data_IF_685908041871
#
_entry.id   IF_685908041871
#
_cell.length_a   1.000
_cell.length_b   1.000
_cell.length_c   1.000
_cell.angle_alpha   90.00
_cell.angle_beta   90.00
_cell.angle_gamma   90.00
#
_symmetry.space_group_name_H-M   'P 1'
#
loop_
_entity.id
_entity.type
_entity.pdbx_description
1 polymer ?
#
# COMPACT_ATOMS: atom_id res chain seq x y z
N UNK A 1 6.90 -3.35 -10.71
CA UNK A 1 6.80 -3.73 -9.54
C UNK A 1 6.67 -2.90 -8.70
N UNK A 2 5.01 -2.93 -7.41
CA UNK A 2 5.43 -2.65 -6.20
C UNK A 2 4.37 -3.39 -5.14
N UNK A 3 5.14 -3.99 -3.80
CA UNK A 3 4.20 -4.90 -3.17
C UNK A 3 3.81 -4.29 -1.67
N UNK A 4 2.95 -3.64 -1.71
CA UNK A 4 1.67 -2.69 -1.01
C UNK A 4 1.03 -3.94 0.13
N UNK A 5 1.28 -3.82 1.69
CA UNK A 5 0.28 -4.89 2.48
C UNK A 5 -0.48 -3.37 3.11
N UNK A 6 -1.41 -4.37 2.89
CA UNK A 6 -2.43 -2.70 3.75
C UNK A 6 -3.05 -3.54 5.29
N UNK A 7 -2.33 -2.60 6.08
CA UNK A 7 -2.20 -2.75 7.34
C UNK A 7 -3.54 -1.30 8.41
N UNK A 8 -3.44 -1.65 9.51
CA UNK A 8 -4.76 -1.00 10.14
C UNK A 8 -5.45 -2.36 11.15
N UNK A 9 -6.38 -1.82 12.01
CA UNK A 9 -7.31 -2.24 13.36
C UNK A 9 -8.42 -2.57 12.08
N UNK A 10 -9.00 -3.97 12.64
CA UNK A 10 -10.03 -4.38 12.06
C UNK A 10 -11.61 -3.21 11.59
N UNK A 11 -11.81 -3.30 10.92
CA UNK A 11 -13.41 -2.45 10.30
C UNK A 11 -12.36 -1.04 9.53
N UNK A 12 -10.74 -1.22 9.90
CA UNK A 12 -10.69 0.51 9.12
C UNK A 12 -10.87 0.74 7.45
N UNK A 13 -11.22 -0.48 6.42
CA UNK A 13 -11.86 -0.87 5.62
C UNK A 13 -10.78 -1.37 4.48
N UNK A 14 -9.66 -1.91 4.71
CA UNK A 14 -9.05 -2.53 3.93
C UNK A 14 -9.31 -3.40 3.24
N UNK A 15 -10.06 -4.50 3.03
CA UNK A 15 -10.72 -5.28 2.20
C UNK A 15 -11.65 -4.92 1.71
N UNK A 16 -12.38 -3.70 1.86
CA UNK A 16 -13.45 -2.29 0.72
C UNK A 16 -12.08 -1.69 -0.12
N UNK A 17 -11.31 -1.37 0.38
CA UNK A 17 -9.81 -0.78 -0.47
C UNK A 17 -9.30 -1.31 -1.69
N UNK A 18 -9.21 -2.57 -1.49
CA UNK A 18 -9.07 -3.88 -2.01
C UNK A 18 -9.46 -4.01 -3.50
N UNK A 19 -11.06 -4.27 -3.20
CA UNK A 19 -12.35 -4.39 -4.18
C UNK A 19 -12.32 -2.74 -4.66
N UNK A 20 -12.32 -1.68 -3.87
CA UNK A 20 -12.25 -0.66 -5.05
C UNK A 20 -10.97 -0.64 -5.96
N UNK A 21 -9.90 -0.89 -5.43
CA UNK A 21 -9.02 -0.67 -6.32
C UNK A 21 -8.85 -2.31 -7.41
N UNK A 22 -9.36 -3.24 -7.48
CA UNK A 22 -9.57 -4.30 -8.65
C UNK A 22 -10.75 -3.62 -9.17
N UNK A 23 -11.87 -2.95 -9.31
CA UNK A 23 -12.56 -2.06 -9.46
C UNK A 23 -12.60 -0.96 -10.63
N UNK A 24 -11.81 -0.26 -9.74
CA UNK A 24 -11.04 1.16 -10.42
C UNK A 24 -10.12 0.95 -11.09
N UNK A 25 -9.31 -0.20 -11.07
CA UNK A 25 -8.32 -0.49 -12.39
C UNK A 25 -9.03 -1.36 -13.76
N UNK A 26 -9.74 -1.53 -13.01
CA UNK A 26 -10.57 -2.75 -14.43
C UNK A 26 -9.97 -4.27 -14.35
N UNK A 27 -9.60 -4.74 -13.10
CA UNK A 27 -9.24 -6.36 -12.82
C UNK A 27 -10.67 -6.74 -12.58
N UNK A 28 -11.61 -6.38 -12.34
CA UNK A 28 -13.04 -7.00 -11.77
C UNK A 28 -13.64 -6.39 -12.30
N UNK A 29 -15.14 -6.86 -13.13
CA UNK A 29 -16.10 -5.89 -13.37
C UNK A 29 -17.49 -5.46 -12.25
N UNK A 30 -16.72 -6.55 -11.18
CA UNK A 30 -18.26 -6.07 -9.89
C UNK A 30 -17.29 -5.47 -8.84
N UNK A 31 -18.11 -4.36 -7.97
CA UNK A 31 -17.22 -4.19 -6.93
C UNK A 31 -17.62 -5.01 -5.74
N UNK A 32 -16.95 -5.81 -4.78
CA UNK A 32 -17.25 -6.35 -3.86
C UNK A 32 -17.55 -5.96 -2.71
N UNK A 33 -18.61 -6.21 -2.09
CA UNK A 33 -18.81 -5.92 -0.39
C UNK A 33 -18.71 -7.04 0.66
N UNK A 34 -17.84 -6.48 1.81
CA UNK A 34 -17.83 -7.63 2.92
C UNK A 34 -19.38 -8.04 3.64
N UNK A 35 -20.31 -7.14 3.69
CA UNK A 35 -21.48 -7.26 4.06
C UNK A 35 -22.08 -8.23 2.99
N UNK A 36 -21.71 -8.65 1.99
CA UNK A 36 -22.99 -9.55 0.81
C UNK A 36 -21.58 -10.96 0.68
N UNK A 37 -20.63 -10.89 1.31
CA UNK A 37 -19.57 -11.99 1.50
C UNK A 37 -19.43 -12.47 -0.01
N UNK A 38 -19.11 -11.49 -0.78
CA UNK A 38 -18.59 -11.63 -2.19
C UNK A 38 -17.36 -10.72 -2.55
N UNK A 39 -16.52 -10.46 -2.08
CA UNK A 39 -14.96 -10.09 -1.75
C UNK A 39 -14.43 -11.45 -2.59
N UNK A 40 -12.92 -10.29 -2.99
CA UNK A 40 -12.12 -11.31 -3.72
C UNK A 40 -11.23 -12.08 -2.54
N UNK A 41 -10.75 -10.92 -1.55
CA UNK A 41 -10.13 -11.37 -0.73
C UNK A 41 -10.67 -12.10 0.16
N UNK A 42 -11.58 -11.69 0.77
CA UNK A 42 -12.00 -12.90 1.91
C UNK A 42 -13.19 -13.79 1.56
N UNK A 43 -12.11 -15.18 0.92
CA UNK A 43 -13.26 -16.20 -0.08
C UNK A 43 -13.22 -17.40 0.81
N UNK A 44 -13.31 -17.26 1.76
CA UNK A 44 -13.11 -18.72 2.91
C UNK A 44 -14.21 -18.50 4.02
N UNK A 45 -14.94 -19.67 3.81
CA UNK A 45 -15.84 -19.56 4.45
C UNK A 45 -16.61 -19.25 5.65
N UNK A 46 -15.31 -19.65 6.37
CA UNK A 46 -15.30 -18.58 7.88
C UNK A 46 -14.99 -16.95 7.77
N UNK A 47 -14.35 -16.16 7.13
CA UNK A 47 -14.04 -15.38 6.50
C UNK A 47 -15.38 -14.35 6.08
N UNK A 48 -15.99 -15.40 5.30
CA UNK A 48 -17.43 -14.78 4.63
C UNK A 48 -18.50 -14.83 5.81
N UNK A 49 -18.72 -16.16 6.72
CA UNK A 49 -19.94 -16.02 7.46
C UNK A 49 -19.44 -14.74 8.90
N UNK A 50 -18.01 -14.66 8.88
CA UNK A 50 -17.53 -13.46 10.36
C UNK A 50 -17.64 -12.10 9.98
N UNK A 51 -17.22 -12.00 8.25
CA UNK A 51 -17.20 -10.81 7.59
C UNK A 51 -15.86 -9.78 8.55
N UNK A 52 -15.00 -11.16 8.55
CA UNK A 52 -13.93 -10.22 8.76
C UNK A 52 -12.62 -11.25 8.12
N UNK A 53 -11.34 -10.03 7.74
CA UNK A 53 -10.34 -11.23 7.17
C UNK A 53 -9.44 -12.82 8.29
N UNK A 54 -9.31 -13.24 7.89
CA UNK A 54 -8.11 -14.46 8.54
C UNK A 54 -7.52 -14.72 8.36
N UNK A 55 -6.85 -14.86 6.78
CA UNK A 55 -6.06 -15.15 6.14
C UNK A 55 -5.87 -13.62 5.08
N UNK A 56 -4.32 -13.92 4.89
CA UNK A 56 -3.61 -12.77 3.89
C UNK A 56 -3.93 -12.96 2.42
N UNK A 57 -4.37 -12.04 1.70
CA UNK A 57 -5.13 -12.33 0.13
C UNK A 57 -3.79 -11.64 -0.47
N UNK A 58 -3.73 -11.80 -1.89
CA UNK A 58 -3.05 -11.47 -2.70
C UNK A 58 -3.92 -10.61 -3.93
N UNK A 59 -3.94 -9.39 -3.82
CA UNK A 59 -4.82 -8.34 -4.70
C UNK A 59 -4.06 -7.61 -5.85
N UNK A 60 -3.68 -8.63 -7.14
CA UNK A 60 -2.80 -7.71 -8.11
C UNK A 60 -3.98 -6.94 -9.04
N UNK A 61 -3.01 -5.52 -8.91
CA UNK A 61 -3.84 -4.73 -10.25
C UNK A 61 -2.89 -3.88 -11.22
N UNK A 62 -3.53 -3.53 -12.31
CA UNK A 62 -2.73 -2.85 -12.70
C UNK A 62 -2.96 -1.37 -13.13
N UNK A 63 -2.06 -0.70 -12.94
CA UNK A 63 -2.30 0.70 -12.90
C UNK A 63 -1.26 1.78 -13.25
N UNK A 64 -1.02 2.64 -14.62
CA UNK A 64 -0.59 3.15 -15.14
C UNK A 64 1.18 2.23 -15.19
N UNK A 65 0.97 1.55 -16.12
CA UNK A 65 2.01 0.86 -16.41
C UNK A 65 2.71 0.05 -15.43
N UNK A 66 2.00 -0.04 -14.10
CA UNK A 66 2.76 -0.60 -13.14
C UNK A 66 1.57 -1.49 -12.24
N UNK A 67 2.34 -2.92 -12.34
CA UNK A 67 1.65 -4.07 -11.31
C UNK A 67 1.97 -3.44 -10.04
N UNK A 68 0.60 -3.79 -9.02
CA UNK A 68 0.68 -3.40 -7.83
C UNK A 68 0.13 -4.31 -6.97
N UNK A 69 0.98 -4.86 -6.28
CA UNK A 69 0.14 -6.08 -5.70
C UNK A 69 -0.15 -6.10 -4.21
N UNK A 70 -1.08 -5.67 -4.03
CA UNK A 70 -1.94 -5.42 -2.65
C UNK A 70 -2.06 -6.56 -2.06
N UNK A 71 -1.12 -6.55 -1.03
CA UNK A 71 -1.41 -7.72 0.56
C UNK A 71 -2.53 -7.58 1.11
N UNK A 72 -3.52 -7.84 0.89
CA UNK A 72 -4.81 -7.76 1.92
C UNK A 72 -4.86 -8.01 3.34
N UNK A 73 -4.42 -8.02 5.00
CA UNK A 73 -4.12 -8.57 5.84
C UNK A 73 -5.33 -8.09 6.78
N UNK A 74 -5.62 -9.55 7.43
CA UNK A 74 -6.46 -9.26 8.75
C UNK A 74 -6.42 -8.17 9.83
N UNK A 75 -6.98 -7.45 10.45
CA UNK A 75 -7.35 -6.60 11.61
C UNK A 75 -7.09 -7.15 12.66
N UNK A 76 -7.47 -8.43 12.92
CA UNK A 76 -7.64 -8.78 14.03
C UNK A 76 -6.66 -9.30 14.88
N UNK A 77 -5.84 -9.29 15.79
CA UNK A 77 -4.69 -9.06 16.66
C UNK A 77 -4.09 -10.75 16.74
N UNK A 78 -5.02 -11.46 16.84
CA UNK A 78 -5.24 -12.94 16.58
C UNK A 78 -4.68 -13.60 15.08
N UNK A 79 -4.81 -13.30 14.27
CA UNK A 79 -4.28 -13.63 12.95
C UNK A 79 -2.94 -12.65 12.73
N UNK A 80 -2.06 -11.67 13.73
CA UNK A 80 -1.12 -10.96 13.77
C UNK A 80 0.23 -11.94 12.99
N UNK A 81 0.44 -13.26 12.66
CA UNK A 81 1.46 -14.30 12.04
C UNK A 81 1.01 -13.84 10.50
N UNK A 82 -0.07 -13.98 10.00
CA UNK A 82 -0.68 -13.13 8.58
C UNK A 82 0.31 -11.77 8.59
N UNK A 83 -0.11 -11.12 8.90
CA UNK A 83 0.00 -9.66 8.77
C UNK A 83 1.84 -9.72 8.18
N UNK A 84 2.45 -10.36 9.55
CA UNK A 84 4.03 -10.33 9.69
C UNK A 84 4.54 -11.08 8.21
N UNK A 85 3.71 -12.35 8.29
CA UNK A 85 4.30 -13.05 6.60
C UNK A 85 4.15 -11.96 5.32
N UNK A 86 3.11 -11.47 5.60
CA UNK A 86 2.83 -10.30 4.51
C UNK A 86 3.94 -9.44 4.24
N UNK A 87 4.32 -8.80 5.25
CA UNK A 87 5.06 -7.74 5.71
C UNK A 87 6.39 -7.96 5.13
N UNK A 88 7.09 -9.62 5.53
CA UNK A 88 8.29 -9.77 4.58
C UNK A 88 8.66 -9.66 3.47
N UNK A 89 7.35 -9.87 2.40
CA UNK A 89 7.39 -9.78 1.41
C UNK A 89 6.61 -8.27 0.41
N UNK A 90 6.53 -7.13 1.41
CA UNK A 90 5.85 -5.89 0.97
C UNK A 90 7.14 -5.00 0.47
N UNK A 91 6.77 -3.91 0.04
CA UNK A 91 8.26 -2.64 0.25
C UNK A 91 7.99 -1.53 0.58
N UNK A 92 6.19 -1.65 0.82
CA UNK A 92 5.43 -0.49 1.29
C UNK A 92 4.12 -0.93 2.82
N UNK A 93 4.09 -0.24 3.56
CA UNK A 93 2.44 -0.50 4.04
C UNK A 93 2.08 0.74 3.90
N UNK A 94 0.67 0.08 3.47
CA UNK A 94 -0.39 1.41 3.80
C UNK A 94 -1.46 1.06 4.87
N UNK A 95 -1.39 2.01 5.89
CA UNK A 95 -1.98 2.15 6.88
C UNK A 95 -3.11 3.02 7.11
N UNK A 96 -4.40 1.83 7.04
CA UNK A 96 -5.73 2.50 6.91
C UNK A 96 -6.49 2.42 8.12
N UNK A 97 -6.86 3.77 8.06
CA UNK A 97 -7.32 4.65 9.53
C UNK A 97 -8.32 5.03 9.51
N UNK A 98 -9.74 4.84 10.63
CA UNK A 98 -11.23 5.08 10.34
C UNK A 98 -11.22 6.63 9.99
N UNK A 99 -11.95 7.50 9.76
CA UNK A 99 -12.06 8.83 9.91
C UNK A 99 -12.91 9.03 11.25
N UNK A 100 -13.46 7.84 11.41
CA UNK A 100 -14.59 8.07 12.60
C UNK A 100 -13.89 8.13 14.35
N UNK A 101 -13.03 6.58 13.94
CA UNK A 101 -12.28 6.45 15.11
C UNK A 101 -11.20 6.46 15.41
N UNK A 102 -10.33 7.55 14.52
CA UNK A 102 -9.13 7.59 14.20
C UNK A 102 -7.70 6.89 14.79
N UNK A 103 -7.14 6.98 15.71
CA UNK A 103 -6.28 6.06 15.96
C UNK A 103 -6.47 4.83 17.12
N UNK A 104 -6.26 3.96 16.30
CA UNK A 104 -6.71 2.91 17.44
C UNK A 104 -5.55 1.89 17.59
N UNK A 105 -5.84 0.82 18.81
CA UNK A 105 -4.74 -0.17 18.91
C UNK A 105 -3.72 -0.92 17.30
N UNK A 106 -4.92 -0.64 16.64
CA UNK A 106 -4.48 -1.52 15.36
C UNK A 106 -3.62 -0.63 14.54
N UNK A 107 -4.15 0.58 15.01
CA UNK A 107 -2.77 1.51 13.47
C UNK A 107 -1.92 2.08 14.39
N UNK A 108 -1.56 1.92 15.62
CA UNK A 108 -0.34 1.86 16.63
C UNK A 108 0.38 0.66 16.10
N UNK A 109 0.08 -0.80 16.26
CA UNK A 109 0.51 -2.28 15.81
C UNK A 109 0.76 -2.01 14.54
N UNK A 110 0.21 -1.08 13.59
CA UNK A 110 0.93 -1.23 12.01
C UNK A 110 1.88 -0.35 12.20
N UNK A 111 1.84 0.71 12.91
CA UNK A 111 2.86 1.66 13.09
C UNK A 111 4.22 1.32 13.19
N UNK A 112 4.26 0.40 14.48
CA UNK A 112 5.25 -0.33 14.91
C UNK A 112 6.02 -1.57 13.92
N UNK A 113 4.86 -2.10 13.62
CA UNK A 113 5.41 -3.24 13.04
C UNK A 113 6.39 -2.61 11.31
N UNK A 114 5.83 -1.14 11.01
CA UNK A 114 6.66 -0.74 9.54
C UNK A 114 8.00 -0.09 10.47
N UNK A 115 8.24 0.16 11.60
CA UNK A 115 9.53 0.70 12.19
C UNK A 115 10.51 -0.42 12.45
N UNK A 116 9.47 -1.74 13.07
CA UNK A 116 10.49 -2.64 13.00
C UNK A 116 11.39 -3.36 11.59
N UNK A 117 10.08 -3.45 10.95
CA UNK A 117 10.69 -3.66 9.54
C UNK A 117 11.36 -3.04 8.33
N UNK A 118 11.56 -2.10 8.76
CA UNK A 118 12.05 -0.70 8.23
C UNK A 118 11.18 -0.65 6.86
N UNK A 119 9.79 -0.39 6.53
CA UNK A 119 8.99 -0.63 5.82
C UNK A 119 9.08 1.47 5.54
N UNK A 120 8.98 1.64 4.55
CA UNK A 120 8.17 2.87 4.12
C UNK A 120 6.63 2.98 4.09
N UNK A 121 5.77 4.13 4.49
CA UNK A 121 4.46 3.67 5.04
C UNK A 121 3.82 5.10 4.47
N UNK A 122 2.45 4.88 4.22
CA UNK A 122 1.56 5.45 3.57
C UNK A 122 0.52 5.24 4.76
N UNK A 123 -0.52 6.37 4.84
CA UNK A 123 -1.52 6.76 5.49
C UNK A 123 -2.67 6.73 4.90
N UNK A 124 -3.62 6.49 4.65
CA UNK A 124 -4.99 6.10 4.05
C UNK A 124 -6.13 6.56 5.40
N UNK A 125 -6.61 7.95 5.34
CA UNK A 125 -7.84 8.22 6.49
C UNK A 125 -8.75 8.26 5.00
N UNK A 126 -9.97 6.86 5.72
CA UNK A 126 -10.77 5.94 5.06
C UNK A 126 -11.92 6.76 5.83
N UNK A 127 -13.26 6.03 4.75
CA UNK A 127 -14.40 6.40 5.50
C UNK A 127 -15.08 7.69 5.71
N UNK A 128 -14.50 8.34 5.24
CA UNK A 128 -15.16 9.99 4.88
C UNK A 128 -16.75 10.43 4.29
N UNK A 129 -16.91 9.39 4.11
CA UNK A 129 -18.41 9.42 3.89
C UNK A 129 -19.49 8.81 5.41
N UNK A 130 -18.55 8.13 6.47
CA UNK A 130 -19.28 8.40 7.21
C UNK A 130 -19.53 9.26 8.22
N UNK A 131 -21.04 9.54 8.67
CA UNK A 131 -21.50 11.18 9.09
C UNK A 131 -20.91 12.07 10.33
N UNK A 132 -19.76 10.87 11.04
CA UNK A 132 -19.08 11.01 12.05
C UNK A 132 -17.36 11.10 11.47
N UNK A 133 -17.48 11.11 10.57
CA UNK A 133 -16.13 11.20 10.24
C UNK A 133 -15.28 12.89 10.45
N UNK A 134 -14.53 12.87 10.78
CA UNK A 134 -13.72 13.92 11.32
C UNK A 134 -12.02 13.93 10.67
N UNK A 135 -11.87 14.07 9.49
CA UNK A 135 -10.17 14.15 9.12
C UNK A 135 -9.64 14.98 9.93
N UNK A 136 -9.67 16.09 10.31
CA UNK A 136 -8.89 17.25 11.04
C UNK A 136 -8.78 16.77 12.48
N UNK A 137 -9.40 15.90 13.01
CA UNK A 137 -9.39 14.97 14.56
C UNK A 137 -8.47 14.22 14.39
N UNK A 138 -8.73 13.41 13.25
CA UNK A 138 -8.05 12.28 12.41
C UNK A 138 -6.48 12.39 12.71
N UNK A 139 -6.54 13.89 11.75
CA UNK A 139 -4.90 14.19 11.48
C UNK A 139 -4.18 14.38 12.80
N UNK A 140 -5.04 15.00 13.43
CA UNK A 140 -4.51 15.78 14.72
C UNK A 140 -3.63 14.71 15.70
N UNK A 141 -4.64 13.57 15.93
CA UNK A 141 -4.36 12.33 16.35
C UNK A 141 -3.24 11.38 16.03
N UNK A 142 -2.90 11.13 14.58
CA UNK A 142 -2.25 10.65 13.85
C UNK A 142 -0.44 11.62 14.24
N UNK A 143 -0.88 12.48 14.03
CA UNK A 143 0.58 13.52 14.77
C UNK A 143 0.89 14.02 16.14
N UNK A 144 -0.23 13.56 17.02
CA UNK A 144 0.36 13.31 18.32
C UNK A 144 0.56 12.21 18.89
N UNK A 145 0.52 10.94 17.80
CA UNK A 145 0.95 9.72 18.01
C UNK A 145 1.89 9.69 17.48
N UNK A 146 2.77 10.43 16.17
CA UNK A 146 3.08 9.74 15.65
C UNK A 146 4.16 10.62 15.18
N UNK A 147 3.97 11.81 15.36
CA UNK A 147 4.72 13.23 15.26
C UNK A 147 4.88 13.57 14.06
N UNK A 148 5.58 14.78 13.62
CA UNK A 148 6.16 15.60 12.46
C UNK A 148 6.27 14.70 11.22
N UNK A 149 6.64 13.17 11.14
CA UNK A 149 6.20 12.39 9.96
C UNK A 149 5.31 12.49 9.52
N UNK A 150 3.78 12.08 9.56
CA UNK A 150 3.14 12.47 9.56
C UNK A 150 2.71 13.63 8.68
N UNK A 151 2.28 13.48 7.19
CA UNK A 151 2.42 14.96 6.31
C UNK A 151 0.90 14.52 5.47
N UNK A 152 0.07 15.76 5.52
CA UNK A 152 -0.87 15.23 4.60
C UNK A 152 -0.58 15.71 3.44
N UNK A 153 -0.94 15.21 2.09
CA UNK A 153 -0.56 15.36 0.59
C UNK A 153 -2.12 16.09 0.44
N UNK A 154 -3.04 16.00 0.64
CA UNK A 154 -4.74 16.51 0.50
C UNK A 154 -5.50 16.56 1.69
N UNK A 155 -6.56 17.17 1.46
CA UNK A 155 -7.50 17.59 2.43
C UNK A 155 -8.82 17.28 2.22
N UNK A 156 -9.73 16.87 3.09
CA UNK A 156 -10.93 16.77 2.13
C UNK A 156 -11.78 17.82 2.12
N UNK A 157 -12.78 18.35 1.53
CA UNK A 157 -13.90 19.48 1.66
C UNK A 157 -15.32 18.63 1.32
N UNK A 158 -16.20 19.60 1.87
CA UNK A 158 -17.56 19.00 1.85
C UNK A 158 -18.87 20.16 1.03
N UNK A 159 -19.89 19.63 0.49
CA UNK A 159 -20.99 20.60 0.50
C UNK A 159 -20.87 21.45 1.76
N UNK A 160 -22.04 22.53 0.70
CA UNK A 160 -22.89 23.18 2.00
C UNK A 160 -23.62 22.63 2.62
N UNK A 161 -23.81 21.04 2.80
CA UNK A 161 -24.92 20.08 3.85
C UNK A 161 -24.51 19.07 4.87
N UNK A 162 -22.85 19.70 4.31
CA UNK A 162 -21.82 18.50 5.19
C UNK A 162 -21.31 17.12 4.28
N UNK A 163 -21.90 17.34 3.53
CA UNK A 163 -21.14 15.82 2.53
C UNK A 163 -19.79 15.95 1.77
N UNK A 164 -19.20 14.97 2.09
CA UNK A 164 -17.96 14.56 1.51
C UNK A 164 -17.45 14.94 -0.05
N UNK A 165 -17.33 15.76 -0.93
CA UNK A 165 -18.01 15.96 -2.12
C UNK A 165 -16.21 16.35 -3.01
N UNK A 166 -15.10 16.81 -2.38
CA UNK A 166 -13.61 16.50 -2.83
C UNK A 166 -12.60 16.40 -2.24
N UNK A 167 -11.61 16.99 -3.05
CA UNK A 167 -10.13 16.88 -2.16
C UNK A 167 -9.35 18.76 -3.01
N UNK A 168 -8.58 18.98 -1.59
CA UNK A 168 -7.56 20.10 -1.88
C UNK A 168 -6.02 19.49 -2.21
N UNK A 169 -5.42 19.64 -3.31
CA UNK A 169 -3.82 19.08 -3.41
C UNK A 169 -3.17 19.77 -2.71
N UNK A 170 -2.17 19.63 -1.42
CA UNK A 170 -1.81 20.70 -0.84
C UNK A 170 0.10 20.99 -1.93
N UNK A 171 0.41 20.36 -2.52
CA UNK A 171 1.59 20.16 -3.29
C UNK A 171 0.60 21.52 -4.60
N UNK A 172 0.03 21.17 -5.11
CA UNK A 172 -0.69 21.96 -6.55
C UNK A 172 -1.42 23.27 -5.85
N UNK A 173 -2.09 23.56 -4.89
CA UNK A 173 -2.96 23.90 -4.23
C UNK A 173 -4.16 24.39 -5.33
N UNK A 174 -4.58 22.92 -5.97
CA UNK A 174 -5.72 22.74 -6.62
C UNK A 174 -6.57 22.48 -6.03
N UNK A 175 -7.61 21.90 -6.00
CA UNK A 175 -9.22 21.96 -5.60
C UNK A 175 -9.70 20.94 -6.71
N UNK A 176 -10.22 20.05 -6.05
CA UNK A 176 -11.26 18.96 -7.34
C UNK A 176 -12.29 18.41 -6.73
N UNK A 177 -13.53 18.48 -7.23
CA UNK A 177 -14.74 18.00 -6.73
C UNK A 177 -15.50 16.17 -7.67
N UNK A 178 -16.31 15.60 -7.13
CA UNK A 178 -16.24 14.47 -7.98
C UNK A 178 -17.91 15.11 -8.62
N UNK A 179 -17.72 14.94 -10.07
CA UNK A 179 -18.81 15.57 -11.04
C UNK A 179 -18.89 14.18 -11.58
N UNK A 180 -20.04 13.25 -11.48
CA UNK A 180 -20.94 12.25 -12.48
C UNK A 180 -19.46 11.68 -12.81
N UNK A 181 -19.00 11.05 -11.68
CA UNK A 181 -17.78 9.96 -11.28
C UNK A 181 -16.61 10.43 -11.70
N UNK A 182 -16.41 11.50 -12.17
CA UNK A 182 -15.17 11.88 -12.21
C UNK A 182 -14.40 13.50 -11.74
N UNK A 183 -13.25 12.80 -11.24
CA UNK A 183 -12.73 14.56 -10.47
C UNK A 183 -12.43 15.78 -11.35
N UNK A 184 -13.37 16.86 -10.85
CA UNK A 184 -13.02 18.01 -11.87
C UNK A 184 -12.50 18.92 -11.24
N UNK A 185 -11.45 20.09 -11.85
CA UNK A 185 -11.21 20.89 -11.01
C UNK A 185 -12.19 22.43 -10.64
N UNK A 186 -12.03 22.48 -9.49
CA UNK A 186 -13.07 23.87 -9.23
C UNK A 186 -12.15 24.76 -8.00
N UNK A 187 -13.36 26.18 -7.83
CA UNK A 187 -12.67 26.87 -6.82
C UNK A 187 -12.37 26.29 -5.29
N UNK A 188 -11.40 26.95 -4.99
CA UNK A 188 -10.78 26.35 -3.97
C UNK A 188 -12.07 26.86 -2.52
N UNK A 189 -12.67 26.10 -1.85
CA UNK A 189 -13.16 27.01 -0.95
C UNK A 189 -12.74 27.36 0.17
N UNK A 190 -13.32 28.84 0.44
CA UNK A 190 -13.03 29.94 0.95
C UNK A 190 -12.41 29.82 2.20
N UNK A 191 -12.89 29.25 3.32
CA UNK A 191 -13.03 28.64 4.42
C UNK A 191 -11.90 27.73 4.40
N UNK A 192 -11.01 27.18 3.32
CA UNK A 192 -10.38 26.20 3.66
C UNK A 192 -8.86 26.85 3.68
N UNK A 193 -8.71 28.08 2.46
CA UNK A 193 -7.70 28.44 2.27
C UNK A 193 -6.76 29.00 3.19
N UNK A 194 -7.04 29.28 4.43
CA UNK A 194 -6.06 29.38 5.59
C UNK A 194 -5.28 27.79 6.29
N UNK A 195 -6.41 27.09 6.16
CA UNK A 195 -5.85 25.50 6.90
C UNK A 195 -4.96 25.25 5.61
N UNK A 196 -4.73 25.24 4.26
CA UNK A 196 -4.31 24.70 3.02
C UNK A 196 -3.00 25.44 3.44
N UNK A 197 -2.76 26.78 3.35
CA UNK A 197 -1.65 27.68 3.90
C UNK A 197 -0.88 26.63 4.86
N UNK A 198 -1.69 26.96 5.93
CA UNK A 198 -0.60 26.24 7.14
C UNK A 198 0.08 24.63 7.11
N UNK A 199 -1.08 23.89 6.12
CA UNK A 199 -0.67 22.71 5.81
C UNK A 199 0.30 22.48 4.87
N UNK A 200 0.52 23.18 3.97
CA UNK A 200 1.17 23.20 3.08
C UNK A 200 2.27 23.51 3.69
N UNK A 201 2.55 24.78 4.17
CA UNK A 201 3.68 24.96 4.55
C UNK A 201 4.60 23.65 5.77
N UNK A 202 4.13 23.26 6.61
CA UNK A 202 4.34 22.15 6.85
C UNK A 202 4.81 20.82 6.59
N UNK A 203 3.87 20.56 4.99
CA UNK A 203 4.37 19.64 4.00
C UNK A 203 5.64 20.13 3.27
N UNK A 204 6.03 21.48 3.10
CA UNK A 204 7.07 21.85 2.77
C UNK A 204 8.50 21.60 3.44
N UNK A 205 8.27 22.52 5.24
CA UNK A 205 9.08 21.86 5.78
C UNK A 205 9.56 20.26 6.02
N UNK A 206 9.02 19.40 5.80
CA UNK A 206 9.54 18.24 6.11
C UNK A 206 9.88 17.62 4.90
N UNK A 207 9.62 17.94 3.55
CA UNK A 207 9.74 17.98 2.70
C UNK A 207 11.88 18.21 1.99
N UNK A 208 11.30 19.69 2.78
CA UNK A 208 12.72 20.33 2.70
C UNK A 208 13.87 19.50 3.73
N UNK A 209 13.67 19.02 4.29
CA UNK A 209 14.38 17.95 5.38
C UNK A 209 14.65 16.76 4.85
N UNK A 210 14.66 16.30 4.26
CA UNK A 210 14.95 15.66 3.45
C UNK A 210 16.39 15.48 2.33
N UNK A 211 16.73 16.99 2.30
CA UNK A 211 18.03 16.79 1.36
C UNK A 211 18.49 18.36 1.83
N UNK A 212 19.97 18.72 2.31
CA UNK A 212 20.99 20.05 2.60
C UNK A 212 20.03 20.77 1.37
N UNK A 213 20.51 20.47 0.69
CA UNK A 213 20.11 21.62 -0.91
C UNK A 213 18.72 22.20 -0.64
N UNK A 214 17.39 21.56 -0.34
CA UNK A 214 15.73 21.99 0.12
C UNK A 214 16.04 22.50 1.21
N UNK A 215 16.66 22.19 2.15
CA UNK A 215 16.78 22.64 3.62
C UNK A 215 17.24 24.35 3.58
N UNK A 216 18.39 24.28 2.35
CA UNK A 216 18.95 25.70 2.85
C UNK A 216 18.38 26.51 1.92
N UNK A 217 17.52 26.05 0.75
CA UNK A 217 16.44 27.22 0.17
C UNK A 217 15.15 27.50 1.02
N UNK A 218 14.74 26.41 2.00
CA UNK A 218 13.95 26.74 2.67
C UNK A 218 14.31 27.64 4.20
N UNK A 219 15.22 27.86 4.65
CA UNK A 219 16.18 28.63 5.71
C UNK A 219 15.95 30.17 4.52
N UNK A 220 15.97 30.24 3.49
CA UNK A 220 16.51 31.21 2.65
C UNK A 220 15.10 31.85 2.08
N UNK A 221 13.72 31.79 2.90
CA UNK A 221 12.81 31.77 2.34
C UNK A 221 12.71 31.72 0.71
N UNK A 222 13.26 30.48 0.16
CA UNK A 222 12.94 30.80 -1.17
C UNK A 222 12.16 29.88 -1.35
N UNK A 223 11.33 29.88 -2.80
CA UNK A 223 9.74 28.88 -2.65
C UNK A 223 10.35 27.84 -3.58
N UNK A 224 10.28 26.63 -2.84
CA UNK A 224 10.74 25.57 -3.71
C UNK A 224 9.50 25.07 -4.85
N UNK A 225 9.81 24.68 -5.88
CA UNK A 225 8.64 24.04 -7.17
C UNK A 225 8.06 23.03 -6.80
N UNK A 226 7.16 22.51 -7.42
CA UNK A 226 6.41 21.36 -7.35
C UNK A 226 7.39 20.38 -7.29
N UNK A 227 8.42 20.76 -7.79
CA UNK A 227 9.15 19.15 -8.45
C UNK A 227 10.18 18.76 -7.67
N UNK A 228 10.63 19.93 -6.59
CA UNK A 228 11.29 19.58 -5.59
C UNK A 228 10.47 19.12 -4.47
N UNK A 229 9.54 19.32 -4.24
CA UNK A 229 8.28 18.65 -3.08
C UNK A 229 8.25 17.60 -3.38
N UNK A 230 8.24 17.04 -4.78
CA UNK A 230 7.90 16.08 -4.77
C UNK A 230 9.37 15.04 -4.74
N UNK A 231 10.26 15.46 -4.94
CA UNK A 231 11.65 14.64 -4.89
C UNK A 231 11.65 14.85 -3.34
N UNK A 232 11.66 15.33 -2.61
CA UNK A 232 11.84 15.85 -1.27
C UNK A 232 10.78 15.00 -0.74
N UNK A 233 9.54 14.64 -1.00
CA UNK A 233 8.75 13.82 -0.64
C UNK A 233 8.99 12.53 -1.01
N UNK A 234 9.70 11.78 -1.76
CA UNK A 234 9.73 10.58 -2.09
C UNK A 234 10.97 10.21 -1.22
N UNK A 235 12.16 11.34 -1.67
CA UNK A 235 12.95 10.87 -0.83
C UNK A 235 13.04 10.66 0.69
N UNK A 236 12.19 11.63 1.69
CA UNK A 236 11.67 11.29 3.05
C UNK A 236 10.69 9.84 3.04
N UNK A 237 10.22 9.46 2.37
CA UNK A 237 9.26 8.54 2.21
C UNK A 237 9.91 7.22 2.22
N UNK A 238 11.17 7.22 0.93
CA UNK A 238 11.85 6.00 1.29
C UNK A 238 12.81 5.32 2.30
N UNK A 239 13.09 6.67 2.23
CA UNK A 239 13.96 6.34 3.51
C UNK A 239 13.01 6.83 5.61
N UNK A 240 11.92 6.56 5.54
CA UNK A 240 11.20 6.20 6.63
C UNK A 240 11.03 7.12 7.15
N UNK A 241 10.99 8.90 6.47
CA UNK A 241 11.60 9.63 7.73
C UNK A 241 9.84 10.63 7.46
N UNK A 242 9.12 10.34 6.24
CA UNK A 242 8.00 10.97 5.69
C UNK A 242 6.79 10.00 6.22
N UNK A 243 6.15 9.78 6.48
CA UNK A 243 4.77 9.14 6.63
C UNK A 243 3.53 9.90 5.56
N UNK A 244 3.47 9.63 4.59
CA UNK A 244 2.17 11.04 3.87
C UNK A 244 0.87 10.29 3.80
N UNK A 245 -0.21 11.57 4.16
CA UNK A 245 -1.43 11.47 4.36
C UNK A 245 -1.97 11.93 3.61
N UNK A 246 -3.36 10.40 2.84
CA UNK A 246 -4.67 10.73 2.03
C UNK A 246 -5.85 10.69 2.70
N UNK A 247 -6.89 10.88 2.18
CA UNK A 247 -7.95 10.47 2.39
C UNK A 247 -9.00 10.04 1.59
N UNK A 248 -10.10 9.82 2.17
CA UNK A 248 -11.08 9.01 0.78
C UNK A 248 -12.02 8.08 1.61
N UNK A 249 -12.95 7.31 0.96
CA UNK A 249 -13.55 6.60 1.02
C UNK A 249 -13.66 5.48 0.39
N UNK A 250 -13.24 4.26 0.39
CA UNK A 250 -13.13 3.06 -0.68
C UNK A 250 -14.34 3.00 -0.94
N UNK A 251 -15.54 2.47 -0.04
CA UNK A 251 -16.70 2.48 -0.44
C UNK A 251 -17.61 2.90 -1.87
N UNK A 252 -17.41 4.70 -1.73
CA UNK A 252 -17.78 5.49 -2.89
C UNK A 252 -17.08 5.72 -3.73
N UNK A 253 -15.74 5.21 -3.83
CA UNK A 253 -14.61 5.47 -4.63
C UNK A 253 -14.09 6.28 -4.46
N UNK A 254 -13.87 7.41 -3.72
CA UNK A 254 -13.35 8.71 -3.43
C UNK A 254 -11.58 8.75 -3.05
N UNK A 255 -10.80 9.21 -3.48
CA UNK A 255 -9.64 8.66 -3.30
C UNK A 255 -8.82 7.58 -3.66
N UNK A 256 -9.98 6.48 -4.19
CA UNK A 256 -8.88 5.40 -4.59
C UNK A 256 -8.10 5.24 -5.35
N UNK A 257 -7.97 6.14 -6.81
CA UNK A 257 -7.18 6.20 -7.94
C UNK A 257 -6.16 7.09 -7.43
N UNK A 258 -6.59 8.44 -6.61
CA UNK A 258 -5.49 9.26 -6.43
C UNK A 258 -4.53 8.54 -5.77
N UNK A 259 -4.72 7.39 -4.23
CA UNK A 259 -4.28 6.40 -3.59
C UNK A 259 -3.45 6.09 -4.45
N UNK A 260 -3.40 4.84 -5.65
CA UNK A 260 -3.20 4.37 -6.49
C UNK A 260 -1.67 5.39 -7.25
N UNK A 261 -2.34 5.86 -7.95
CA UNK A 261 -1.09 7.40 -8.13
C UNK A 261 0.09 8.00 -7.19
N UNK A 262 -0.13 8.18 -6.13
CA UNK A 262 0.50 8.32 -4.70
C UNK A 262 1.75 7.13 -4.60
N UNK A 263 0.84 5.97 -4.76
CA UNK A 263 1.92 4.74 -4.78
C UNK A 263 2.85 4.60 -5.81
N UNK A 264 2.25 4.93 -7.17
CA UNK A 264 3.24 4.67 -8.29
C UNK A 264 4.21 5.18 -8.49
N UNK A 265 4.03 6.55 -7.81
CA UNK A 265 4.60 8.00 -7.54
C UNK A 265 5.88 8.11 -7.05
N UNK A 266 5.27 7.75 -5.52
CA UNK A 266 6.09 8.23 -4.04
C UNK A 266 6.78 6.27 -3.94
N UNK A 267 6.20 5.65 -3.99
CA UNK A 267 7.17 4.59 -3.34
C UNK A 267 8.03 3.61 -4.58
N UNK A 268 9.07 3.25 -4.01
CA UNK A 268 10.30 3.32 -4.81
C UNK A 268 9.70 1.62 -5.32
N UNK A 269 10.04 0.80 -6.82
CA UNK A 269 9.89 -0.38 -7.25
C UNK A 269 10.78 -1.55 -6.47
N UNK A 270 9.71 -2.50 -6.81
CA UNK A 270 10.10 -3.62 -5.75
C UNK A 270 11.60 -4.15 -5.85
N UNK A 271 12.52 -3.94 -7.08
CA UNK A 271 13.69 -4.17 -7.29
C UNK A 271 14.44 -3.03 -6.62
N UNK A 272 14.12 -1.83 -6.59
CA UNK A 272 14.65 -0.75 -5.82
C UNK A 272 14.55 -0.41 -4.29
N UNK A 273 13.39 -1.11 -3.98
CA UNK A 273 13.09 -1.46 -2.21
C UNK A 273 14.09 -2.09 -1.55
N UNK A 274 14.26 -3.32 -2.13
CA UNK A 274 15.14 -4.18 -2.14
C UNK A 274 16.20 -4.26 -2.76
N UNK A 275 17.01 -3.53 -3.38
CA UNK A 275 18.08 -3.53 -3.86
C UNK A 275 19.19 -4.60 -3.94
N UNK A 276 19.14 -4.77 -2.45
CA UNK A 276 20.28 -5.80 -1.98
C UNK A 276 19.18 -6.75 -0.95
N UNK A 277 19.52 -7.76 -1.00
CA UNK A 277 19.11 -8.71 -0.25
C UNK A 277 20.94 -9.59 0.62
N UNK A 278 20.44 -10.23 1.63
CA UNK A 278 21.82 -11.17 2.29
C UNK A 278 20.87 -12.24 2.37
N UNK A 279 21.43 -12.94 1.78
CA UNK A 279 21.59 -14.80 1.68
C UNK A 279 22.47 -15.43 2.32
N UNK A 280 22.70 -16.93 2.87
CA UNK A 280 23.62 -17.70 3.30
C UNK A 280 23.85 -18.64 2.21
N UNK A 281 24.90 -18.26 1.69
CA UNK A 281 25.27 -19.58 0.67
C UNK A 281 26.73 -20.23 1.26
N UNK A 282 26.92 -21.47 0.98
CA UNK A 282 27.88 -22.32 1.58
C UNK A 282 28.61 -22.59 2.73
N UNK A 283 27.58 -21.33 3.82
CA UNK A 283 27.93 -20.88 5.37
C UNK A 283 28.31 -19.87 5.25
N UNK A 284 28.49 -18.89 3.92
CA UNK A 284 28.66 -17.64 3.35
C UNK A 284 27.61 -17.01 3.59
N UNK A 285 28.43 -15.22 4.32
CA UNK A 285 27.49 -14.16 4.18
C UNK A 285 27.36 -13.58 2.68
N UNK A 286 26.45 -13.78 1.56
CA UNK A 286 26.12 -13.22 0.16
C UNK A 286 25.16 -12.46 -0.17
N UNK A 287 25.69 -10.83 -0.68
CA UNK A 287 24.82 -10.00 -0.44
C UNK A 287 24.17 -10.34 -1.98
N UNK A 288 22.86 -10.32 -2.63
CA UNK A 288 22.65 -10.35 -4.04
C UNK A 288 21.87 -9.11 -4.34
N UNK A 289 22.28 -8.95 -5.60
CA UNK A 289 21.13 -7.51 -6.28
C UNK A 289 19.90 -8.11 -6.81
N UNK A 290 18.77 -7.19 -6.44
CA UNK A 290 17.50 -7.61 -6.78
C UNK A 290 17.69 -7.39 -8.33
N UNK A 291 17.59 -8.14 -9.45
CA UNK A 291 17.56 -7.97 -11.06
C UNK A 291 17.27 -9.18 -11.54
N UNK A 292 16.99 -9.06 -12.94
CA UNK A 292 16.22 -10.29 -13.70
C UNK A 292 17.91 -11.23 -14.21
N UNK A 293 18.88 -10.25 -14.54
CA UNK A 293 19.90 -11.10 -14.74
C UNK A 293 20.64 -11.24 -14.14
N UNK A 294 20.06 -11.45 -12.49
CA UNK A 294 20.83 -12.37 -11.65
C UNK A 294 20.24 -13.91 -11.48
N UNK A 295 21.35 -15.08 -10.54
CA UNK A 295 20.31 -16.06 -10.40
C UNK A 295 19.16 -16.22 -9.51
N UNK A 296 18.66 -17.05 -9.77
CA UNK A 296 16.90 -16.72 -9.74
C UNK A 296 17.52 -17.33 -7.96
N UNK A 297 16.33 -16.84 -7.32
CA UNK A 297 16.08 -16.85 -5.92
C UNK A 297 14.58 -16.29 -5.39
N UNK A 298 14.07 -16.82 -4.44
CA UNK A 298 13.22 -17.03 -4.19
C UNK A 298 12.66 -17.07 -2.77
N UNK A 299 11.51 -16.09 -1.88
CA UNK A 299 11.42 -16.45 -0.60
C UNK A 299 9.90 -16.93 -0.39
N UNK A 300 9.90 -17.98 -0.18
CA UNK A 300 8.21 -18.41 0.17
C UNK A 300 7.82 -18.17 1.87
N UNK A 301 6.95 -17.65 1.56
CA UNK A 301 5.85 -16.23 2.86
C UNK A 301 5.12 -17.72 3.29
N UNK A 302 4.17 -18.02 2.29
CA UNK A 302 2.46 -18.60 2.58
C UNK A 302 2.29 -19.96 2.06
N UNK A 303 2.10 -20.79 2.37
CA UNK A 303 1.19 -22.35 1.82
C UNK A 303 0.28 -22.51 1.93
N UNK A 304 -0.85 -22.39 1.11
CA UNK A 304 -2.38 -22.56 1.26
C UNK A 304 -2.04 -24.27 0.75
N UNK A 305 -3.45 -24.99 1.39
CA UNK A 305 -3.80 -26.46 1.06
C UNK A 305 -5.34 -26.02 0.13
N UNK A 306 -5.54 -26.40 -1.47
CA UNK A 306 -5.97 -26.19 -2.33
C UNK A 306 -6.34 -27.43 -2.24
N UNK A 307 -7.76 -27.82 -2.71
CA UNK A 307 -8.59 -29.38 -2.75
C UNK A 307 -8.40 -29.74 -4.11
N UNK A 308 -7.89 -29.20 -5.08
CA UNK A 308 -7.68 -29.57 -6.21
C UNK A 308 -6.21 -29.88 -6.92
N UNK A 309 -5.78 -28.87 -6.25
CA UNK A 309 -4.06 -28.21 -6.79
C UNK A 309 -3.16 -29.05 -5.97
N UNK A 310 -3.60 -29.25 -4.54
CA UNK A 310 -2.76 -29.70 -3.47
C UNK A 310 -2.45 -29.06 -2.68
N UNK A 311 -0.68 -28.35 -2.34
CA UNK A 311 -0.26 -27.54 -1.75
C UNK A 311 0.06 -26.16 -2.78
N UNK A 312 -0.18 -24.87 -2.34
CA UNK A 312 0.16 -23.62 -3.51
C UNK A 312 0.94 -23.08 -2.73
N UNK A 313 2.56 -22.79 -2.90
CA UNK A 313 3.75 -21.95 -2.26
C UNK A 313 3.49 -20.83 -2.77
N UNK A 314 3.12 -19.54 -2.12
CA UNK A 314 3.31 -18.25 -2.41
C UNK A 314 4.69 -17.83 -2.13
N UNK A 315 5.29 -17.08 -2.85
CA UNK A 315 6.77 -16.36 -2.21
C UNK A 315 6.80 -15.31 -3.60
N UNK A 316 7.98 -14.70 -3.10
CA UNK A 316 8.17 -13.45 -3.62
C UNK A 316 9.58 -14.13 -4.96
N UNK A 317 9.60 -13.52 -5.83
CA UNK A 317 10.80 -13.69 -6.25
C UNK A 317 12.04 -12.55 -6.09
N UNK A 318 13.21 -13.05 -5.87
CA UNK A 318 14.14 -11.90 -5.03
C UNK A 318 15.09 -11.09 -6.10
N UNK A 319 15.57 -12.24 -6.52
CA UNK A 319 16.34 -12.19 -7.69
C UNK A 319 15.86 -12.97 -9.16
N UNK A 320 16.58 -12.78 -10.34
CA UNK A 320 16.66 -13.59 -11.67
C UNK A 320 14.94 -13.50 -11.62
N UNK A 321 15.03 -14.37 -12.55
CA UNK A 321 13.43 -14.92 -12.99
C UNK A 321 12.93 -16.28 -12.76
N UNK A 322 12.22 -16.93 -12.93
CA UNK A 322 11.45 -17.91 -12.79
C UNK A 322 10.82 -18.36 -14.15
N UNK A 323 10.69 -19.21 -14.95
CA UNK A 323 10.35 -19.76 -15.67
C UNK A 323 9.45 -21.41 -15.78
N UNK A 324 8.74 -21.67 -16.66
CA UNK A 324 8.19 -23.12 -16.60
C UNK A 324 9.26 -23.76 -16.65
N UNK A 325 10.37 -24.45 -17.46
CA UNK A 325 10.76 -25.04 -17.72
C UNK A 325 12.29 -25.14 -17.22
N UNK A 326 11.81 -24.04 -15.99
CA UNK A 326 13.55 -24.64 -15.03
C UNK A 326 13.07 -25.47 -13.81
N UNK A 327 15.24 -25.58 -13.40
CA UNK A 327 14.30 -26.41 -11.99
C UNK A 327 15.05 -25.38 -11.07
N UNK A 328 14.40 -25.59 -9.67
CA UNK A 328 14.95 -24.97 -8.20
C UNK A 328 15.59 -25.81 -7.38
N UNK A 329 16.23 -25.16 -6.39
CA UNK A 329 16.93 -25.83 -5.38
C UNK A 329 16.08 -25.18 -3.97
N UNK A 330 15.75 -26.26 -3.49
CA UNK A 330 14.83 -26.41 -2.27
C UNK A 330 15.86 -26.84 -1.13
N UNK A 331 16.61 -25.30 -0.81
CA UNK A 331 17.52 -25.56 0.14
C UNK A 331 16.79 -26.53 1.87
N UNK A 332 15.89 -26.07 1.91
CA UNK A 332 15.18 -27.02 2.94
C UNK A 332 15.00 -28.08 3.36
N UNK A 333 14.86 -28.85 2.02
CA UNK A 333 14.67 -29.95 1.89
C UNK A 333 15.94 -30.60 1.57
N UNK A 334 17.14 -30.01 0.85
CA UNK A 334 18.59 -30.62 -0.32
C UNK A 334 18.04 -31.27 -1.49
N UNK A 335 16.64 -30.53 -2.20
CA UNK A 335 16.71 -31.16 -3.20
C UNK A 335 16.41 -30.19 -4.63
N UNK A 336 16.87 -30.86 -5.55
CA UNK A 336 16.03 -30.02 -6.67
C UNK A 336 14.84 -30.07 -7.18
N UNK A 337 13.92 -29.44 -7.06
CA UNK A 337 12.34 -29.46 -7.96
C UNK A 337 12.29 -28.77 -9.01
N UNK A 338 11.22 -29.68 -9.90
CA UNK A 338 11.07 -28.80 -11.67
C UNK A 338 9.80 -27.94 -11.34
N UNK A 339 10.35 -26.71 -11.83
CA UNK A 339 9.33 -25.96 -12.05
C UNK A 339 8.13 -26.42 -12.60
N UNK A 340 6.65 -26.11 -11.58
CA UNK A 340 5.46 -27.28 -12.83
C UNK A 340 4.58 -25.73 -13.09
N UNK A 341 3.67 -25.26 -13.25
CA UNK A 341 3.15 -24.35 -13.74
C UNK A 341 2.93 -22.86 -12.80
N UNK A 342 3.18 -22.26 -13.19
CA UNK A 342 3.30 -20.82 -12.46
C UNK A 342 2.13 -19.89 -12.45
N UNK A 343 1.75 -19.28 -10.89
CA UNK A 343 0.33 -18.58 -11.02
C UNK A 343 1.25 -17.46 -10.60
N UNK A 344 -0.15 -16.34 -10.77
CA UNK A 344 -0.46 -15.31 -9.82
C UNK A 344 -1.39 -15.31 -9.80
N UNK A 345 -1.67 -14.94 -8.27
CA UNK A 345 -3.14 -15.20 -6.96
C UNK A 345 -3.91 -13.70 -7.43
N UNK A 346 -5.06 -13.72 -7.58
CA UNK A 346 -6.11 -12.78 -6.93
C UNK A 346 -7.00 -13.62 -6.31
N UNK A 347 -7.04 -13.21 -5.27
CA UNK A 347 -7.51 -14.25 -3.43
C UNK A 347 -7.42 -15.42 -4.44
N UNK A 348 -8.67 -15.81 -4.30
CA UNK A 348 -8.87 -17.79 -4.43
C UNK A 348 -8.56 -17.90 -6.34
N UNK A 349 -8.80 -16.99 -7.17
CA UNK A 349 -8.45 -17.13 -8.25
C UNK A 349 -7.06 -17.30 -8.64
N UNK A 350 -6.16 -18.46 -9.39
CA UNK A 350 -5.13 -18.78 -10.25
C UNK A 350 -4.78 -18.55 -11.65
N UNK A 351 -4.11 -17.51 -11.92
CA UNK A 351 -3.72 -16.72 -13.16
C UNK A 351 -2.48 -17.62 -13.45
N UNK A 352 -2.47 -18.29 -14.47
CA UNK A 352 -1.39 -19.05 -14.64
C UNK A 352 -0.31 -18.13 -15.80
N UNK A 353 0.47 -18.26 -15.61
CA UNK A 353 1.75 -17.33 -16.41
C UNK A 353 2.78 -18.10 -16.55
N UNK A 354 3.62 -17.56 -17.64
CA UNK A 354 4.71 -18.26 -18.00
C UNK A 354 6.07 -18.04 -17.31
N UNK A 355 6.48 -16.53 -16.95
CA UNK A 355 7.51 -16.36 -16.34
C UNK A 355 7.09 -15.52 -15.02
N UNK A 356 8.05 -15.05 -14.00
CA UNK A 356 7.54 -13.84 -13.01
C UNK A 356 9.45 -13.69 -12.67
N UNK A 357 8.97 -12.09 -12.77
CA UNK A 357 10.52 -11.59 -12.66
C UNK A 357 11.14 -11.24 -11.55
N UNK A 358 12.48 -10.48 -11.42
CA UNK A 358 12.57 -9.93 -9.94
C UNK A 358 11.90 -8.84 -9.29
N UNK A 359 10.92 -8.96 -7.86
CA UNK A 359 9.66 -8.19 -7.51
C UNK A 359 8.54 -8.92 -7.85
N UNK A 360 8.37 -9.72 -8.26
CA UNK A 360 7.13 -10.19 -8.52
C UNK A 360 6.80 -11.67 -7.18
N UNK A 361 5.48 -11.64 -6.93
CA UNK A 361 4.73 -12.32 -6.22
C UNK A 361 4.06 -13.32 -6.85
N UNK A 362 3.99 -14.50 -6.56
CA UNK A 362 3.80 -15.86 -7.78
C UNK A 362 3.47 -17.10 -6.62
N UNK A 363 2.99 -17.85 -7.10
CA UNK A 363 2.70 -18.96 -6.34
C UNK A 363 2.84 -19.93 -7.65
N UNK A 364 3.85 -21.27 -6.73
CA UNK A 364 3.77 -22.62 -7.27
C UNK A 364 2.87 -23.85 -6.47
N UNK A 365 2.71 -24.83 -7.50
CA UNK A 365 2.15 -25.84 -6.92
C UNK A 365 3.20 -26.97 -5.94
#
# INVERSE_FOLDING_TARGET
VRNVVLLGHSGSGKTSYSEAALYYSGATKRFGKVEDGNTVSDYEAEEIRRKVSINTSVIPVEWQDTKINFLDTPGYFDFAAEVKLAMNVADTGLIMVSAKSGVEVGTEKAWEYCEEMHLPRIIFINQMDDENADFEKTLADLRKNFGKAVAPLQIPFDDENGNFIGFINLIKRDARKKVNGKLEKCEMPEDKKDQVEVLRSMLIEVAAESSEELMEKFFNDEELTEEEIYDGLQVGIANHSIAPVMCGSATLGYGVKLLMNTIVRFTLPAIEAKANFHAFHDGKDVVYCSSDDERFSAYVFKTIADPYIGRLNLFRVMTGKLDTTMSVYNEEKDTVEKVGRLYVMRGKEQIEVDELHSGDIGALA
#
